data_IF_485245880907
#
_entry.id   IF_485245880907
#
_cell.length_a   1.000
_cell.length_b   1.000
_cell.length_c   1.000
_cell.angle_alpha   90.00
_cell.angle_beta   90.00
_cell.angle_gamma   90.00
#
_symmetry.space_group_name_H-M   'P 1'
#
loop_
_entity.id
_entity.type
_entity.pdbx_description
1 polymer ?
#
# COMPACT_ATOMS: atom_id res chain seq x y z
N UNK A 1 -2.33 20.39 -37.86
CA UNK A 1 -1.26 18.99 -37.15
C UNK A 1 -1.26 19.12 -35.59
N UNK A 2 -1.92 19.02 -34.55
CA UNK A 2 -1.61 18.96 -33.93
C UNK A 2 -0.65 17.50 -32.97
N UNK A 3 0.32 17.24 -32.19
CA UNK A 3 0.28 15.90 -31.46
C UNK A 3 -0.54 15.76 -30.83
N UNK A 4 -1.54 14.97 -31.04
CA UNK A 4 -2.29 14.07 -30.10
C UNK A 4 -0.70 13.36 -28.90
N UNK A 5 -1.13 13.82 -27.61
CA UNK A 5 -0.15 13.13 -26.83
C UNK A 5 -0.48 11.94 -26.42
N UNK A 6 -0.46 11.16 -27.26
CA UNK A 6 -1.20 9.60 -26.43
C UNK A 6 -0.47 9.49 -25.59
N UNK A 7 -0.77 9.04 -24.36
CA UNK A 7 0.04 8.78 -22.65
C UNK A 7 -0.07 7.30 -23.04
N UNK A 8 0.61 6.79 -22.99
CA UNK A 8 0.66 5.42 -23.07
C UNK A 8 1.74 4.73 -21.59
N UNK A 9 0.81 5.34 -20.89
CA UNK A 9 1.28 4.23 -19.39
C UNK A 9 -0.19 4.10 -18.81
N UNK A 10 -1.22 3.47 -19.36
CA UNK A 10 -2.11 2.06 -18.65
C UNK A 10 -2.03 1.37 -19.33
N UNK A 11 -0.50 0.73 -18.95
CA UNK A 11 -0.35 -1.06 -18.82
C UNK A 11 -1.71 -1.25 -17.83
N UNK A 12 -2.50 -1.95 -18.39
CA UNK A 12 -3.56 -2.94 -17.79
C UNK A 12 -2.62 -3.88 -17.37
N UNK A 13 -2.22 -3.73 -16.16
CA UNK A 13 -1.24 -4.34 -14.56
C UNK A 13 -2.54 -5.46 -14.81
N UNK A 14 -2.65 -7.32 -15.81
CA UNK A 14 -3.08 -8.29 -15.12
C UNK A 14 -2.56 -8.53 -14.00
N UNK A 15 -3.53 -8.30 -13.06
CA UNK A 15 -3.20 -9.05 -11.30
C UNK A 15 -2.58 -10.60 -11.30
N UNK A 16 -2.30 -11.02 -12.89
CA UNK A 16 -2.25 -13.03 -12.84
C UNK A 16 -0.49 -13.06 -12.83
N UNK A 17 0.48 -11.91 -12.87
CA UNK A 17 1.51 -11.35 -13.00
C UNK A 17 2.47 -11.20 -11.74
N UNK A 18 2.10 -11.37 -10.71
CA UNK A 18 3.12 -10.95 -9.45
C UNK A 18 3.70 -12.17 -9.11
N UNK A 19 5.02 -11.83 -9.47
CA UNK A 19 5.69 -13.59 -8.96
C UNK A 19 5.91 -13.38 -7.53
N UNK A 20 6.01 -14.18 -6.96
CA UNK A 20 6.54 -14.65 -5.45
C UNK A 20 8.02 -13.52 -5.18
N UNK A 21 9.06 -13.69 -5.68
CA UNK A 21 10.07 -12.94 -5.88
C UNK A 21 9.66 -11.22 -5.88
N UNK A 22 8.67 -10.73 -6.54
CA UNK A 22 8.48 -9.32 -6.59
C UNK A 22 7.58 -9.34 -5.59
N UNK A 23 6.66 -10.27 -5.15
CA UNK A 23 5.67 -9.61 -3.64
C UNK A 23 6.65 -10.03 -2.57
N UNK A 24 7.57 -11.00 -2.26
CA UNK A 24 8.61 -10.72 -1.12
C UNK A 24 9.29 -9.48 -1.24
N UNK A 25 10.21 -8.76 -2.46
CA UNK A 25 10.10 -7.76 -2.47
C UNK A 25 10.01 -6.21 -2.18
N UNK A 26 8.69 -6.70 -2.79
CA UNK A 26 7.33 -5.35 -2.13
C UNK A 26 7.32 -5.88 -0.68
N UNK A 27 7.32 -6.87 -0.02
CA UNK A 27 7.10 -7.19 1.52
C UNK A 27 8.35 -7.19 2.70
N UNK A 28 9.09 -6.87 1.70
CA UNK A 28 10.52 -6.70 2.67
C UNK A 28 10.27 -5.56 3.47
N UNK A 29 9.83 -4.31 2.85
CA UNK A 29 9.44 -3.23 4.40
C UNK A 29 8.58 -3.21 5.35
N UNK A 30 8.38 -3.22 6.18
CA UNK A 30 7.72 -3.59 7.45
C UNK A 30 6.57 -2.74 7.34
N UNK A 31 6.52 -1.56 6.90
CA UNK A 31 5.68 -0.69 6.93
C UNK A 31 4.73 -0.93 5.55
N UNK A 32 4.93 -1.42 4.40
CA UNK A 32 4.28 -2.24 3.37
C UNK A 32 3.38 -3.17 3.92
N UNK A 33 4.25 -4.16 4.24
CA UNK A 33 3.17 -5.33 5.45
C UNK A 33 2.77 -4.33 6.58
N UNK A 34 2.73 -3.64 7.37
CA UNK A 34 1.51 -2.78 8.09
C UNK A 34 0.60 -2.29 7.54
N UNK A 35 0.59 -1.64 6.44
CA UNK A 35 -0.27 -1.41 5.23
C UNK A 35 -0.89 -2.16 4.37
N UNK A 36 -0.68 -3.40 4.12
CA UNK A 36 -1.42 -4.23 3.40
C UNK A 36 -2.32 -4.93 4.55
N UNK A 37 -1.61 -5.34 5.76
CA UNK A 37 -2.15 -5.76 7.05
C UNK A 37 -3.50 -5.09 7.32
N UNK A 38 -3.17 -3.60 7.23
CA UNK A 38 -4.05 -2.81 8.16
C UNK A 38 -5.65 -2.41 7.31
N UNK A 39 -4.78 -2.48 5.83
CA UNK A 39 -6.45 -2.42 4.64
C UNK A 39 -6.67 -4.07 4.58
N UNK A 40 -6.02 -4.80 4.62
CA UNK A 40 -7.23 -6.09 4.39
C UNK A 40 -8.38 -6.15 5.10
N UNK A 41 -8.13 -5.61 6.81
CA UNK A 41 -8.70 -5.98 7.78
C UNK A 41 -10.32 -4.80 7.79
N UNK A 42 -10.07 -3.87 6.47
CA UNK A 42 -11.09 -3.29 6.24
C UNK A 42 -11.46 -3.41 5.32
N UNK A 43 -13.66 -3.26 5.44
CA UNK A 43 -14.42 -3.89 4.31
C UNK A 43 -14.72 -2.63 3.07
N UNK A 44 -13.85 -1.40 3.35
CA UNK A 44 -13.99 -0.21 2.53
C UNK A 44 -12.64 0.21 2.73
N UNK A 45 -12.37 1.48 1.54
CA UNK A 45 -11.47 3.03 1.49
C UNK A 45 -11.20 3.28 2.73
N UNK A 46 -10.40 3.78 3.28
CA UNK A 46 -10.01 4.43 4.52
C UNK A 46 -8.72 5.83 4.05
N UNK A 47 -8.89 7.10 4.87
CA UNK A 47 -8.02 7.63 4.73
C UNK A 47 -6.50 7.56 5.18
N UNK A 48 -6.16 8.13 4.20
CA UNK A 48 -3.86 8.16 4.58
C UNK A 48 -3.75 8.25 5.97
N UNK A 49 -4.33 9.26 6.52
CA UNK A 49 -3.77 9.66 7.85
C UNK A 49 -4.17 8.18 8.75
N UNK A 50 -5.65 7.62 8.83
CA UNK A 50 -5.85 6.70 9.45
C UNK A 50 -4.72 5.38 9.01
N UNK A 51 -4.30 5.40 8.18
CA UNK A 51 -2.99 4.08 8.43
C UNK A 51 -1.93 4.50 9.06
N UNK A 52 -1.43 5.99 8.82
CA UNK A 52 -0.55 6.75 9.30
C UNK A 52 -0.30 6.32 11.08
N UNK A 53 -1.25 6.86 11.20
CA UNK A 53 -1.97 6.98 13.22
C UNK A 53 -1.42 5.20 13.51
N UNK A 54 -2.02 4.05 12.33
CA UNK A 54 -2.25 2.94 12.67
C UNK A 54 -0.73 2.30 12.74
N UNK A 55 0.01 2.72 11.81
CA UNK A 55 1.61 2.34 11.73
C UNK A 55 1.94 3.27 12.90
N UNK A 56 2.20 4.47 13.43
CA UNK A 56 2.57 5.41 14.19
C UNK A 56 2.65 4.40 15.84
N UNK A 57 1.59 3.83 15.69
CA UNK A 57 1.03 2.86 17.41
C UNK A 57 1.46 1.65 16.85
N UNK A 58 2.05 1.14 15.88
CA UNK A 58 2.52 0.02 15.77
C UNK A 58 4.41 -0.17 16.20
N UNK A 59 5.05 0.87 15.78
CA UNK A 59 6.00 1.55 15.98
C UNK A 59 6.88 2.12 16.64
N UNK A 60 5.67 2.30 17.33
CA UNK A 60 6.31 2.77 19.41
C UNK A 60 5.21 3.14 19.41
N UNK A 61 5.38 4.94 20.45
CA UNK A 61 4.72 6.23 20.92
C UNK A 61 4.36 7.24 20.04
N UNK A 62 3.35 6.99 19.32
CA UNK A 62 2.66 7.85 18.83
C UNK A 62 2.57 9.67 18.79
N UNK A 63 3.71 10.39 18.52
CA UNK A 63 4.10 11.64 18.39
C UNK A 63 3.09 12.44 17.09
N UNK A 64 3.08 13.64 17.23
CA UNK A 64 2.59 14.52 16.38
C UNK A 64 3.92 14.34 14.98
N UNK A 65 5.25 14.40 15.39
CA UNK A 65 6.16 14.51 14.25
C UNK A 65 6.64 13.08 13.82
N UNK A 66 6.09 11.88 14.52
CA UNK A 66 6.15 10.59 13.81
C UNK A 66 5.51 10.23 13.02
N UNK A 67 4.01 10.78 13.56
CA UNK A 67 3.01 10.92 12.53
C UNK A 67 3.08 11.26 11.01
N UNK A 68 3.32 12.47 11.28
CA UNK A 68 3.79 13.39 9.97
C UNK A 68 4.78 13.05 9.26
N UNK A 69 6.07 12.22 9.75
CA UNK A 69 6.97 11.82 8.89
C UNK A 69 6.62 10.48 8.06
N UNK A 70 5.61 9.44 9.09
CA UNK A 70 5.32 8.57 8.48
C UNK A 70 4.18 8.81 7.43
N UNK A 71 3.19 9.68 7.65
CA UNK A 71 2.58 10.08 6.48
C UNK A 71 3.32 10.53 5.01
N UNK A 72 4.69 11.35 5.30
CA UNK A 72 5.42 11.94 4.41
C UNK A 72 6.19 10.80 3.99
N UNK A 73 6.45 9.52 4.57
CA UNK A 73 7.07 8.37 3.89
C UNK A 73 6.41 7.18 2.97
N UNK A 74 5.08 7.10 3.56
CA UNK A 74 3.22 6.52 3.16
C UNK A 74 3.45 6.93 1.34
N UNK A 75 3.56 8.22 1.29
CA UNK A 75 3.04 8.65 0.13
C UNK A 75 3.97 9.25 -0.80
N UNK A 76 5.19 8.97 -0.27
CA UNK A 76 6.19 9.18 -1.75
C UNK A 76 7.18 7.83 -1.72
N UNK A 77 7.09 6.86 -0.59
CA UNK A 77 7.64 5.67 -0.69
C UNK A 77 7.15 4.27 -0.75
N UNK A 78 5.96 4.24 0.43
CA UNK A 78 5.23 2.96 0.45
C UNK A 78 4.17 2.83 -0.71
N UNK A 79 2.85 4.01 -0.93
CA UNK A 79 2.23 3.68 -1.78
C UNK A 79 2.25 3.73 -3.23
N UNK A 80 3.76 3.94 -3.58
CA UNK A 80 3.90 4.46 -4.86
C UNK A 80 4.03 3.10 -5.24
N UNK A 81 5.26 2.08 -4.81
CA UNK A 81 5.50 0.96 -4.66
C UNK A 81 4.10 -0.42 -4.64
N UNK A 82 3.25 0.54 -3.81
CA UNK A 82 1.93 -0.99 -3.80
C UNK A 82 1.18 -0.47 -4.73
N UNK A 83 0.81 0.79 -5.28
CA UNK A 83 0.07 1.03 -6.42
C UNK A 83 0.81 0.60 -7.58
N UNK A 84 1.96 0.60 -8.11
CA UNK A 84 2.74 0.42 -8.92
C UNK A 84 2.90 -1.38 -9.03
N UNK A 85 2.39 -1.86 -8.09
CA UNK A 85 2.36 -3.34 -7.84
C UNK A 85 0.77 -3.84 -7.84
N UNK A 86 -0.37 -3.17 -8.00
CA UNK A 86 -1.41 -3.11 -8.02
C UNK A 86 -2.22 -3.85 -6.68
N UNK A 87 -1.51 -3.53 -5.94
CA UNK A 87 -1.75 -4.65 -4.24
C UNK A 87 -2.76 -3.20 -3.51
N UNK A 88 -2.55 -1.69 -4.10
CA UNK A 88 -3.18 -1.19 -3.04
C UNK A 88 -4.10 0.18 -4.47
N UNK A 89 -4.65 1.08 -4.14
CA UNK A 89 -5.47 2.00 -4.84
C UNK A 89 -5.36 3.26 -3.94
N UNK A 90 -4.57 4.12 -4.30
CA UNK A 90 -4.14 5.19 -3.74
C UNK A 90 -4.81 6.56 -4.42
N UNK A 91 -5.58 7.44 -4.31
CA UNK A 91 -5.80 8.71 -4.53
C UNK A 91 -5.43 9.61 -3.55
N UNK A 92 -4.55 10.68 -4.03
CA UNK A 92 -3.21 11.38 -3.57
C UNK A 92 -4.34 12.73 -3.73
N UNK A 93 -5.82 13.08 -4.21
CA UNK A 93 -6.16 14.01 -4.37
C UNK A 93 -7.32 14.15 -3.23
N UNK A 94 -8.20 13.30 -2.88
CA UNK A 94 -9.10 12.60 -1.60
C UNK A 94 -8.46 11.86 -0.25
N UNK A 95 -6.81 11.51 -0.64
CA UNK A 95 -6.15 10.68 0.26
C UNK A 95 -7.06 9.20 1.11
N UNK A 96 -7.80 8.79 -0.14
CA UNK A 96 -8.31 7.84 0.28
C UNK A 96 -7.08 6.60 -1.02
N UNK A 97 -7.23 5.43 0.46
CA UNK A 97 -6.79 3.90 -0.21
C UNK A 97 -7.06 2.71 0.41
N UNK A 98 -7.43 1.66 -0.57
CA UNK A 98 -8.06 0.25 -0.31
C UNK A 98 -7.10 -1.08 -0.84
N UNK A 99 -7.39 -1.73 -0.35
CA UNK A 99 -6.47 -3.11 -1.27
C UNK A 99 -7.35 -3.01 -2.77
N UNK A 100 -6.36 -3.30 -3.67
CA UNK A 100 -6.88 -3.57 -4.70
C UNK A 100 -6.46 -5.20 -5.47
N UNK A 101 -6.43 -5.68 -4.33
CA UNK A 101 -6.15 -7.64 -4.41
C UNK A 101 -6.93 -8.11 -3.71
N UNK A 102 -7.31 -9.51 -4.53
CA UNK A 102 -8.04 -10.45 -3.35
C UNK A 102 -7.15 -10.72 -2.19
N UNK A 103 -8.08 -10.04 -1.43
CA UNK A 103 -7.22 -10.89 0.25
C UNK A 103 -6.22 -11.99 0.37
N UNK A 104 -7.22 -13.03 -0.67
CA UNK A 104 -5.98 -14.77 -0.41
C UNK A 104 -4.90 -14.42 -0.93
N UNK A 105 -4.52 -13.66 -2.05
CA UNK A 105 -3.27 -13.33 -2.14
C UNK A 105 -1.57 -12.86 -1.60
N UNK A 106 -2.19 -12.46 -1.02
CA UNK A 106 -1.19 -11.68 -0.06
C UNK A 106 -1.42 -12.32 1.62
N UNK A 107 -2.47 -13.15 1.80
CA UNK A 107 -2.67 -13.23 2.99
C UNK A 107 -1.69 -14.54 3.13
N UNK A 108 -0.88 -15.48 2.74
CA UNK A 108 -0.34 -16.54 2.69
C UNK A 108 1.44 -15.88 3.36
N UNK A 109 1.98 -14.97 2.58
CA UNK A 109 3.05 -14.09 2.96
C UNK A 109 3.12 -13.35 4.19
N UNK A 110 1.56 -12.27 4.74
CA UNK A 110 1.60 -11.83 5.56
C UNK A 110 1.65 -12.68 7.38
N UNK A 111 1.23 -13.91 6.72
CA UNK A 111 1.18 -14.86 7.59
C UNK A 111 2.78 -15.42 8.31
N UNK A 112 3.52 -14.83 6.98
CA UNK A 112 5.21 -15.31 7.36
C UNK A 112 5.90 -13.83 8.31
N UNK A 113 4.86 -13.31 8.05
CA UNK A 113 6.15 -11.74 8.75
C UNK A 113 5.34 -11.87 10.23
N UNK A 114 5.04 -12.80 11.04
CA UNK A 114 4.69 -13.05 12.58
C UNK A 114 2.96 -12.25 12.51
N UNK A 115 2.14 -12.44 11.62
CA UNK A 115 0.60 -11.62 12.14
C UNK A 115 -0.20 -12.06 13.42
N UNK A 116 0.19 -11.59 14.15
CA UNK A 116 -0.39 -11.85 15.45
C UNK A 116 -1.57 -10.80 15.66
N UNK A 117 -2.99 -11.78 14.83
CA UNK A 117 -4.12 -11.20 14.97
C UNK A 117 -4.51 -10.39 16.14
#
# INVERSE_FOLDING_TARGET
MKPDTQNPQKAELDHEDLTPTELFGILSAERRQHALIYLAQKPAAIYLGDLAEYIALKEGEPTRERYERISVDLHHCHLPHLCGAGLVDYDAETELLELDVDRSLITPYLQLTEYTA
#
